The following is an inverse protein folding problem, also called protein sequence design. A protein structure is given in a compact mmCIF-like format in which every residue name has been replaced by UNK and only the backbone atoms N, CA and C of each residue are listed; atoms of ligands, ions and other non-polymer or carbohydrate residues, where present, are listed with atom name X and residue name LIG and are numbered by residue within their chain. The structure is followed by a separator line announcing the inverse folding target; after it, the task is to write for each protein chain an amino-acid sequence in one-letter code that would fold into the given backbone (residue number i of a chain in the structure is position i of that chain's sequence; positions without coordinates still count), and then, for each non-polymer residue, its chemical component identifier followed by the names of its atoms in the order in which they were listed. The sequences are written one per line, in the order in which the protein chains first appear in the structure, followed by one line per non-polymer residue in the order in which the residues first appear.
data_IF_008134865415
#
_entry.id   IF_008134865415
#
_cell.length_a   1.000
_cell.length_b   1.000
_cell.length_c   1.000
_cell.angle_alpha   90.00
_cell.angle_beta   90.00
_cell.angle_gamma   90.00
#
_symmetry.space_group_name_H-M   'P 1'
#
loop_
_entity.id
_entity.type
_entity.pdbx_description
1 polymer ?
2 non-polymer ?
3 non-polymer ?
4 water ?
#
# COMPACT_ATOMS: atom_id res chain seq x y z
N UNK A 1 23.62 -19.22 13.01
CA UNK A 1 23.29 -20.51 13.68
C UNK A 1 21.79 -20.90 13.63
N UNK A 2 20.96 -20.16 12.90
CA UNK A 2 19.50 -20.42 12.88
C UNK A 2 19.02 -21.18 11.65
N UNK A 3 19.85 -21.20 10.60
CA UNK A 3 19.46 -21.81 9.32
C UNK A 3 19.00 -23.26 9.53
N UNK A 4 17.94 -23.63 8.83
CA UNK A 4 17.40 -24.98 8.88
C UNK A 4 16.61 -25.36 10.13
N UNK A 5 16.44 -24.46 11.10
CA UNK A 5 15.65 -24.78 12.29
C UNK A 5 14.74 -23.65 12.81
N UNK A 6 13.86 -24.06 13.72
CA UNK A 6 12.80 -23.23 14.29
C UNK A 6 13.41 -22.04 15.01
N UNK A 7 12.77 -20.88 14.83
CA UNK A 7 13.12 -19.66 15.55
C UNK A 7 11.98 -19.27 16.52
N UNK A 8 12.38 -19.03 17.77
CA UNK A 8 11.50 -18.51 18.82
C UNK A 8 11.67 -17.01 18.79
N UNK A 9 10.56 -16.27 18.70
CA UNK A 9 10.62 -14.79 18.63
C UNK A 9 9.31 -14.14 19.06
N UNK A 10 9.28 -12.83 19.01
CA UNK A 10 8.10 -12.06 19.34
C UNK A 10 7.39 -11.71 18.04
N UNK A 11 6.06 -11.70 18.12
CA UNK A 11 5.19 -11.25 17.02
C UNK A 11 4.00 -10.53 17.61
N UNK A 12 3.18 -9.95 16.74
CA UNK A 12 1.98 -9.25 17.12
C UNK A 12 0.81 -10.04 16.60
N UNK A 13 0.12 -10.73 17.49
CA UNK A 13 -0.95 -11.64 17.12
C UNK A 13 -2.33 -11.03 17.37
N UNK A 14 -3.21 -11.11 16.37
CA UNK A 14 -4.59 -10.68 16.54
C UNK A 14 -5.46 -11.93 16.76
N UNK A 15 -5.80 -12.21 18.01
CA UNK A 15 -6.55 -13.45 18.38
C UNK A 15 -7.99 -13.44 17.87
N UNK A 16 -8.60 -12.26 17.85
CA UNK A 16 -9.94 -12.11 17.33
C UNK A 16 -10.21 -10.66 16.96
N UNK A 17 -11.39 -10.46 16.36
CA UNK A 17 -11.82 -9.15 15.87
C UNK A 17 -11.89 -8.13 17.01
N UNK A 18 -11.61 -6.88 16.69
CA UNK A 18 -11.90 -5.71 17.54
C UNK A 18 -11.27 -5.81 18.92
N UNK A 19 -10.03 -6.22 18.93
CA UNK A 19 -9.22 -6.30 20.11
C UNK A 19 -7.85 -5.73 19.77
N UNK A 20 -7.08 -5.37 20.78
CA UNK A 20 -5.76 -4.87 20.44
C UNK A 20 -4.88 -6.06 20.03
N UNK A 21 -3.73 -5.77 19.44
CA UNK A 21 -2.71 -6.80 19.20
C UNK A 21 -2.05 -7.21 20.52
N UNK A 22 -1.85 -8.51 20.74
CA UNK A 22 -1.03 -8.96 21.88
C UNK A 22 0.34 -9.40 21.39
N UNK A 23 1.36 -8.92 22.11
CA UNK A 23 2.73 -9.34 21.92
C UNK A 23 2.76 -10.76 22.54
N UNK A 24 3.03 -11.77 21.70
CA UNK A 24 3.15 -13.16 22.11
C UNK A 24 4.51 -13.72 21.66
N UNK A 25 4.95 -14.79 22.33
CA UNK A 25 6.09 -15.56 21.87
C UNK A 25 5.63 -16.52 20.76
N UNK A 26 6.46 -16.64 19.73
CA UNK A 26 6.08 -17.29 18.50
C UNK A 26 7.15 -18.25 18.02
N UNK A 27 6.71 -19.35 17.45
CA UNK A 27 7.60 -20.27 16.78
C UNK A 27 7.45 -20.10 15.26
N UNK A 28 8.54 -19.74 14.60
CA UNK A 28 8.55 -19.55 13.16
C UNK A 28 9.29 -20.72 12.56
N UNK A 29 8.55 -21.59 11.85
CA UNK A 29 9.16 -22.74 11.19
C UNK A 29 10.18 -22.28 10.14
N UNK A 30 11.20 -23.12 9.88
CA UNK A 30 12.17 -22.81 8.82
C UNK A 30 11.57 -22.88 7.41
N UNK A 31 12.16 -22.15 6.45
CA UNK A 31 11.67 -22.12 5.07
C UNK A 31 11.73 -23.48 4.35
N UNK A 32 10.60 -23.94 3.80
CA UNK A 32 10.52 -25.10 2.90
C UNK A 32 10.95 -24.71 1.48
N UNK A 33 10.86 -25.66 0.54
CA UNK A 33 11.11 -25.43 -0.90
C UNK A 33 10.48 -24.13 -1.44
N UNK A 34 11.35 -23.29 -2.00
CA UNK A 34 10.96 -22.03 -2.64
C UNK A 34 10.40 -20.96 -1.69
N UNK A 35 10.80 -21.04 -0.42
CA UNK A 35 10.38 -20.07 0.60
C UNK A 35 11.59 -19.36 1.23
N UNK A 36 11.40 -18.09 1.59
CA UNK A 36 12.43 -17.25 2.20
C UNK A 36 11.99 -16.97 3.61
N UNK A 37 12.94 -16.69 4.50
CA UNK A 37 12.63 -16.26 5.87
C UNK A 37 13.43 -15.03 6.19
N UNK A 38 12.80 -14.10 6.89
CA UNK A 38 13.25 -12.71 6.92
C UNK A 38 13.22 -12.17 8.34
N UNK A 39 14.32 -11.57 8.77
CA UNK A 39 14.35 -10.75 9.99
C UNK A 39 13.83 -9.35 9.70
N UNK A 40 12.67 -9.00 10.26
CA UNK A 40 12.12 -7.65 10.03
C UNK A 40 13.04 -6.61 10.65
N UNK A 41 13.24 -5.53 9.90
CA UNK A 41 13.90 -4.34 10.42
C UNK A 41 12.92 -3.18 10.55
N UNK A 42 11.92 -3.07 9.67
CA UNK A 42 10.86 -2.04 9.84
C UNK A 42 9.57 -2.38 9.14
N UNK A 43 8.44 -2.12 9.78
CA UNK A 43 7.13 -2.36 9.17
C UNK A 43 6.31 -1.12 9.34
N UNK A 44 5.53 -0.75 8.32
CA UNK A 44 4.61 0.38 8.39
C UNK A 44 3.26 -0.09 8.89
N UNK A 45 2.49 0.83 9.44
CA UNK A 45 1.10 0.56 9.84
C UNK A 45 0.18 1.17 8.78
N UNK A 46 -0.52 0.31 8.04
CA UNK A 46 -1.39 0.77 6.97
C UNK A 46 -2.85 0.55 7.36
N UNK A 47 -3.74 1.27 6.71
CA UNK A 47 -5.20 1.15 6.87
C UNK A 47 -5.78 -0.25 6.80
N UNK A 48 -5.31 -1.04 5.83
CA UNK A 48 -5.86 -2.39 5.62
C UNK A 48 -5.65 -3.29 6.86
N UNK A 49 -4.50 -3.12 7.52
CA UNK A 49 -4.22 -3.78 8.78
C UNK A 49 -5.27 -3.43 9.83
N UNK A 50 -5.66 -2.16 9.94
CA UNK A 50 -6.77 -1.75 10.85
C UNK A 50 -8.09 -2.38 10.39
N UNK A 51 -8.33 -2.44 9.08
CA UNK A 51 -9.55 -3.07 8.59
C UNK A 51 -9.60 -4.54 8.98
N UNK A 52 -8.45 -5.22 9.11
CA UNK A 52 -8.40 -6.61 9.65
C UNK A 52 -8.96 -6.63 11.07
N UNK A 53 -8.54 -5.62 11.86
CA UNK A 53 -8.97 -5.43 13.26
C UNK A 53 -10.48 -5.22 13.43
N UNK A 54 -11.09 -4.34 12.64
CA UNK A 54 -12.57 -4.13 12.70
C UNK A 54 -13.41 -5.26 12.06
N UNK A 55 -12.76 -6.19 11.37
CA UNK A 55 -13.44 -7.29 10.67
C UNK A 55 -14.01 -6.93 9.31
N UNK A 56 -13.61 -5.77 8.77
CA UNK A 56 -14.10 -5.26 7.50
C UNK A 56 -13.24 -5.68 6.29
N UNK A 57 -11.99 -6.09 6.54
CA UNK A 57 -11.20 -6.85 5.57
C UNK A 57 -11.17 -8.27 6.12
N UNK A 58 -11.99 -9.14 5.51
CA UNK A 58 -12.21 -10.50 5.99
C UNK A 58 -11.03 -11.40 5.56
N UNK A 59 -10.22 -11.80 6.52
CA UNK A 59 -9.13 -12.78 6.33
C UNK A 59 -9.25 -13.70 7.54
N UNK A 60 -8.73 -14.93 7.48
CA UNK A 60 -8.96 -15.81 8.64
C UNK A 60 -8.10 -15.45 9.86
N UNK A 61 -8.68 -15.62 11.05
CA UNK A 61 -8.05 -15.34 12.35
C UNK A 61 -7.80 -16.65 13.11
N UNK A 62 -6.93 -16.68 14.11
CA UNK A 62 -5.97 -15.63 14.42
C UNK A 62 -4.94 -15.43 13.32
N UNK A 63 -4.35 -14.24 13.28
CA UNK A 63 -3.46 -13.86 12.20
C UNK A 63 -2.37 -12.97 12.73
N UNK A 64 -1.17 -13.17 12.18
CA UNK A 64 -0.09 -12.17 12.22
C UNK A 64 -0.36 -11.35 10.99
N UNK A 65 -0.70 -10.08 11.21
CA UNK A 65 -1.04 -9.14 10.16
C UNK A 65 0.19 -8.33 9.74
N UNK A 66 -0.02 -7.23 9.05
CA UNK A 66 1.10 -6.39 8.61
C UNK A 66 1.57 -6.85 7.25
N UNK A 67 1.70 -5.91 6.32
CA UNK A 67 2.10 -6.16 4.93
C UNK A 67 3.07 -5.14 4.25
N UNK A 68 3.32 -4.00 4.91
CA UNK A 68 4.25 -2.96 4.44
C UNK A 68 5.53 -3.07 5.28
N UNK A 69 6.60 -3.64 4.71
CA UNK A 69 7.83 -3.88 5.47
C UNK A 69 9.09 -3.97 4.65
N UNK A 70 10.24 -3.86 5.33
CA UNK A 70 11.51 -4.36 4.79
C UNK A 70 12.26 -5.11 5.87
N UNK A 71 13.26 -5.86 5.46
CA UNK A 71 14.08 -6.62 6.38
C UNK A 71 15.26 -7.26 5.71
N UNK A 72 15.82 -8.26 6.36
CA UNK A 72 17.00 -8.95 5.85
C UNK A 72 16.72 -10.45 5.89
N UNK A 73 17.12 -11.16 4.83
CA UNK A 73 16.95 -12.59 4.74
C UNK A 73 17.82 -13.30 5.80
N UNK A 74 17.22 -14.22 6.58
CA UNK A 74 17.95 -15.05 7.53
C UNK A 74 18.46 -16.34 6.89
N UNK A 75 17.59 -17.00 6.11
CA UNK A 75 17.94 -18.20 5.34
C UNK A 75 17.03 -18.33 4.12
N UNK A 76 17.26 -19.34 3.29
CA UNK A 76 16.43 -19.62 2.09
C UNK A 76 16.13 -21.11 2.01
N UNK A 77 15.04 -21.48 1.37
CA UNK A 77 14.69 -22.87 1.15
C UNK A 77 15.42 -23.41 -0.07
N UNK A 78 15.07 -24.63 -0.49
CA UNK A 78 15.65 -25.24 -1.68
C UNK A 78 15.28 -24.48 -2.96
N UNK A 79 16.25 -24.37 -3.88
CA UNK A 79 15.99 -23.91 -5.24
C UNK A 79 15.60 -22.45 -5.39
N UNK A 80 15.74 -21.69 -4.31
CA UNK A 80 15.51 -20.24 -4.30
C UNK A 80 16.68 -19.60 -5.04
N UNK A 81 16.34 -18.73 -5.99
CA UNK A 81 17.29 -18.15 -6.92
C UNK A 81 17.37 -16.64 -6.83
N UNK A 82 16.27 -15.99 -6.46
CA UNK A 82 16.14 -14.53 -6.59
C UNK A 82 16.79 -13.72 -5.47
N UNK A 83 17.04 -14.40 -4.34
CA UNK A 83 17.63 -13.80 -3.14
C UNK A 83 18.59 -14.76 -2.43
N UNK A 84 19.53 -14.20 -1.67
CA UNK A 84 20.53 -14.96 -0.86
C UNK A 84 20.36 -14.66 0.62
N UNK A 85 20.96 -15.50 1.52
CA UNK A 85 21.17 -15.10 2.91
C UNK A 85 21.69 -13.65 3.06
N UNK A 86 21.11 -12.88 3.98
CA UNK A 86 21.56 -11.50 4.24
C UNK A 86 21.14 -10.39 3.26
N UNK A 87 20.46 -10.77 2.17
CA UNK A 87 20.02 -9.77 1.23
C UNK A 87 18.94 -8.98 1.93
N UNK A 88 19.02 -7.65 1.82
CA UNK A 88 17.93 -6.79 2.25
C UNK A 88 16.77 -7.03 1.28
N UNK A 89 15.53 -6.94 1.77
CA UNK A 89 14.36 -7.31 0.97
C UNK A 89 13.14 -6.54 1.40
N UNK A 90 12.13 -6.51 0.51
CA UNK A 90 10.76 -6.04 0.83
C UNK A 90 9.76 -7.12 0.42
N UNK A 91 8.98 -7.63 1.39
CA UNK A 91 7.88 -8.51 1.01
C UNK A 91 6.86 -7.85 0.10
N UNK A 92 6.22 -8.66 -0.74
CA UNK A 92 5.35 -8.18 -1.81
C UNK A 92 3.95 -8.75 -1.58
N UNK A 93 3.01 -7.92 -1.12
CA UNK A 93 1.65 -8.43 -0.76
C UNK A 93 0.84 -8.78 -2.01
N UNK A 94 1.24 -8.20 -3.12
CA UNK A 94 0.84 -8.59 -4.44
C UNK A 94 2.06 -9.31 -5.01
N UNK A 95 1.97 -10.65 -5.20
CA UNK A 95 3.08 -11.38 -5.80
C UNK A 95 3.42 -11.05 -7.28
N UNK A 96 4.49 -11.69 -7.78
CA UNK A 96 4.74 -11.79 -9.21
C UNK A 96 5.25 -13.19 -9.50
N UNK A 97 4.32 -14.12 -9.73
CA UNK A 97 4.71 -15.48 -10.14
C UNK A 97 5.44 -15.49 -11.49
N UNK A 98 5.08 -14.56 -12.38
CA UNK A 98 5.69 -14.46 -13.72
C UNK A 98 5.12 -15.45 -14.72
N UNK A 99 4.10 -16.22 -14.29
CA UNK A 99 3.56 -17.37 -15.04
C UNK A 99 2.05 -17.35 -15.26
N UNK A 100 1.28 -16.58 -14.49
CA UNK A 100 -0.17 -16.52 -14.71
C UNK A 100 -0.54 -15.65 -15.93
N UNK A 101 -1.81 -15.69 -16.33
CA UNK A 101 -2.36 -14.81 -17.37
C UNK A 101 -1.98 -13.34 -17.11
N UNK A 102 -2.15 -12.95 -15.86
CA UNK A 102 -1.99 -11.56 -15.45
C UNK A 102 -0.49 -11.16 -15.52
N UNK A 103 0.37 -11.96 -14.90
CA UNK A 103 1.82 -11.72 -14.92
C UNK A 103 2.38 -11.64 -16.37
N UNK A 104 1.94 -12.56 -17.23
CA UNK A 104 2.33 -12.54 -18.65
C UNK A 104 1.84 -11.32 -19.43
N UNK A 105 0.71 -10.74 -19.02
CA UNK A 105 0.13 -9.54 -19.69
C UNK A 105 1.03 -8.31 -19.50
N UNK A 106 1.07 -7.40 -20.49
CA UNK A 106 1.96 -6.23 -20.36
C UNK A 106 1.49 -5.08 -19.45
N UNK A 107 0.18 -4.99 -19.22
CA UNK A 107 -0.43 -3.96 -18.38
C UNK A 107 -0.76 -4.45 -16.96
N UNK A 108 -1.09 -5.73 -16.82
CA UNK A 108 -1.57 -6.27 -15.55
C UNK A 108 -0.52 -6.51 -14.47
N UNK A 109 -0.97 -6.45 -13.22
CA UNK A 109 -0.15 -6.72 -12.04
C UNK A 109 -0.83 -7.53 -10.90
N UNK A 110 -2.14 -7.75 -10.96
CA UNK A 110 -2.86 -8.41 -9.90
C UNK A 110 -2.73 -9.92 -10.13
N UNK A 111 -1.56 -10.42 -9.73
CA UNK A 111 -1.14 -11.80 -9.94
C UNK A 111 -2.24 -12.75 -9.45
N UNK A 112 -2.51 -13.82 -10.21
CA UNK A 112 -3.60 -14.72 -9.86
C UNK A 112 -3.26 -15.53 -8.61
N UNK A 113 -1.97 -15.59 -8.27
CA UNK A 113 -1.56 -16.21 -7.02
C UNK A 113 -1.73 -15.31 -5.76
N UNK A 114 -2.37 -14.14 -5.90
CA UNK A 114 -2.65 -13.27 -4.75
C UNK A 114 -3.58 -13.91 -3.72
N UNK A 115 -3.45 -13.46 -2.47
CA UNK A 115 -4.31 -13.89 -1.33
C UNK A 115 -5.31 -12.78 -0.94
N UNK A 116 -5.58 -11.84 -1.84
CA UNK A 116 -6.44 -10.68 -1.56
C UNK A 116 -7.93 -10.91 -1.81
N UNK A 117 -8.25 -11.58 -2.91
CA UNK A 117 -9.64 -11.72 -3.35
C UNK A 117 -10.48 -12.61 -2.41
N UNK A 118 -10.01 -13.82 -2.16
CA UNK A 118 -10.64 -14.74 -1.21
C UNK A 118 -9.54 -15.23 -0.28
N UNK A 119 -9.16 -14.40 0.71
CA UNK A 119 -7.95 -14.73 1.49
C UNK A 119 -8.00 -16.08 2.22
N UNK A 120 -6.95 -16.88 2.06
CA UNK A 120 -6.75 -18.16 2.77
C UNK A 120 -5.90 -18.01 4.07
N UNK A 121 -5.12 -16.93 4.15
CA UNK A 121 -4.23 -16.72 5.27
C UNK A 121 -3.24 -17.84 5.42
N UNK A 122 -2.62 -18.24 4.32
CA UNK A 122 -1.62 -19.30 4.38
C UNK A 122 -0.42 -18.95 3.48
N UNK A 123 0.55 -19.87 3.41
CA UNK A 123 1.60 -19.85 2.38
C UNK A 123 0.96 -20.37 1.09
N UNK A 124 1.70 -20.30 -0.03
CA UNK A 124 1.19 -20.80 -1.30
C UNK A 124 0.78 -22.27 -1.23
N UNK A 125 1.44 -23.06 -0.38
CA UNK A 125 1.13 -24.49 -0.24
C UNK A 125 -0.08 -24.88 0.64
N UNK A 126 -0.72 -23.91 1.30
CA UNK A 126 -1.90 -24.18 2.13
C UNK A 126 -1.66 -24.39 3.61
N UNK A 127 -0.42 -24.20 4.07
CA UNK A 127 -0.08 -24.37 5.49
C UNK A 127 0.49 -23.08 6.10
N UNK A 128 0.62 -23.08 7.42
CA UNK A 128 1.12 -21.96 8.23
C UNK A 128 2.51 -22.27 8.78
N UNK A 129 3.34 -21.24 8.85
CA UNK A 129 4.69 -21.37 9.40
C UNK A 129 4.79 -20.78 10.82
N UNK A 130 3.67 -20.35 11.40
CA UNK A 130 3.63 -19.71 12.72
C UNK A 130 2.86 -20.58 13.72
N UNK A 131 3.42 -20.82 14.91
CA UNK A 131 2.63 -21.32 16.07
C UNK A 131 2.81 -20.45 17.31
N UNK A 132 1.69 -20.26 18.04
CA UNK A 132 1.68 -19.66 19.38
C UNK A 132 0.98 -20.58 20.40
N UNK A 133 1.78 -21.12 21.33
CA UNK A 133 1.35 -22.13 22.33
C UNK A 133 0.90 -23.45 21.67
N UNK A 134 1.50 -23.80 20.53
CA UNK A 134 1.01 -24.90 19.69
C UNK A 134 -0.24 -24.63 18.85
N UNK A 135 -0.94 -23.53 19.07
CA UNK A 135 -2.07 -23.15 18.22
C UNK A 135 -1.49 -22.50 16.96
N UNK A 136 -1.82 -23.02 15.76
CA UNK A 136 -1.33 -22.36 14.54
C UNK A 136 -1.98 -20.99 14.32
N UNK A 137 -1.28 -20.09 13.63
CA UNK A 137 -1.78 -18.73 13.33
C UNK A 137 -1.61 -18.45 11.84
N UNK A 138 -2.61 -17.81 11.24
CA UNK A 138 -2.59 -17.54 9.81
C UNK A 138 -1.61 -16.44 9.40
N UNK A 139 -1.20 -16.50 8.13
CA UNK A 139 -0.45 -15.44 7.48
C UNK A 139 -1.45 -14.40 7.01
N UNK A 140 -0.94 -13.27 6.53
CA UNK A 140 -1.78 -12.23 5.97
C UNK A 140 -1.12 -11.80 4.67
N UNK A 141 -1.88 -11.89 3.58
CA UNK A 141 -1.42 -11.52 2.22
C UNK A 141 -0.09 -12.14 1.80
N UNK A 142 0.17 -13.36 2.26
CA UNK A 142 1.44 -13.98 2.07
C UNK A 142 2.63 -13.18 2.56
N UNK A 143 2.43 -12.25 3.52
CA UNK A 143 3.51 -11.40 4.08
C UNK A 143 3.66 -11.52 5.62
N UNK A 144 2.69 -10.99 6.37
CA UNK A 144 2.69 -11.06 7.85
C UNK A 144 3.92 -10.42 8.45
N UNK A 145 3.94 -9.10 8.51
CA UNK A 145 5.16 -8.37 8.83
C UNK A 145 5.23 -7.87 10.27
N UNK A 146 4.12 -7.99 11.02
CA UNK A 146 4.11 -7.73 12.48
C UNK A 146 4.86 -8.82 13.33
N UNK A 147 6.13 -9.10 13.01
CA UNK A 147 6.88 -10.19 13.64
C UNK A 147 8.38 -9.94 13.42
N UNK A 148 9.22 -10.34 14.37
CA UNK A 148 10.66 -10.15 14.25
C UNK A 148 11.16 -11.06 13.13
N UNK A 149 10.43 -12.14 12.88
CA UNK A 149 10.72 -13.08 11.81
C UNK A 149 9.42 -13.48 11.06
N UNK A 150 9.50 -13.56 9.73
CA UNK A 150 8.42 -14.09 8.87
C UNK A 150 9.01 -15.00 7.84
N UNK A 151 8.12 -15.70 7.17
CA UNK A 151 8.50 -16.56 6.05
C UNK A 151 7.48 -16.29 4.96
N UNK A 152 7.97 -16.11 3.73
CA UNK A 152 7.12 -15.85 2.56
C UNK A 152 7.57 -16.68 1.36
N UNK A 153 6.66 -16.86 0.40
CA UNK A 153 6.96 -17.63 -0.82
C UNK A 153 7.87 -16.78 -1.70
N UNK A 154 8.69 -17.42 -2.55
CA UNK A 154 9.71 -16.63 -3.30
C UNK A 154 9.07 -15.53 -4.18
N UNK A 155 7.90 -15.84 -4.71
CA UNK A 155 7.15 -14.90 -5.54
C UNK A 155 6.53 -13.72 -4.77
N UNK A 156 6.67 -13.71 -3.43
CA UNK A 156 6.28 -12.58 -2.57
C UNK A 156 7.45 -11.86 -1.91
N UNK A 157 8.60 -11.78 -2.58
CA UNK A 157 9.75 -11.05 -2.01
C UNK A 157 10.68 -10.51 -3.09
N UNK A 158 11.27 -9.34 -2.82
CA UNK A 158 12.13 -8.67 -3.77
C UNK A 158 13.48 -8.28 -3.15
N UNK A 159 14.57 -8.65 -3.82
CA UNK A 159 15.90 -8.18 -3.44
C UNK A 159 16.00 -6.66 -3.68
N UNK A 160 16.71 -5.93 -2.81
CA UNK A 160 16.90 -4.46 -3.00
C UNK A 160 18.35 -4.02 -2.72
N UNK A 161 18.70 -2.81 -3.15
CA UNK A 161 20.07 -2.25 -3.01
C UNK A 161 20.60 -2.58 -1.60
N UNK A 162 21.83 -3.10 -1.52
CA UNK A 162 22.41 -3.57 -0.25
C UNK A 162 22.62 -2.48 0.79
N UNK A 163 22.33 -1.23 0.44
CA UNK A 163 22.64 -0.06 1.26
C UNK A 163 21.42 0.80 1.63
N UNK A 164 20.20 0.31 1.40
CA UNK A 164 19.00 1.17 1.57
C UNK A 164 18.60 1.33 3.06
N UNK A 165 18.19 2.55 3.48
CA UNK A 165 17.77 2.70 4.87
C UNK A 165 16.40 2.04 5.06
N UNK A 166 16.39 0.85 5.68
CA UNK A 166 15.17 0.04 5.79
C UNK A 166 14.04 0.70 6.57
N UNK A 167 14.39 1.61 7.48
CA UNK A 167 13.37 2.43 8.17
C UNK A 167 12.54 3.24 7.16
N UNK A 168 13.13 3.62 6.02
CA UNK A 168 12.46 4.48 5.04
C UNK A 168 11.88 3.72 3.82
N UNK A 169 12.69 2.91 3.14
CA UNK A 169 12.22 2.19 1.93
C UNK A 169 11.10 1.14 2.13
N UNK A 170 10.80 0.79 3.38
CA UNK A 170 9.67 -0.11 3.66
C UNK A 170 8.33 0.39 3.10
N UNK A 171 8.13 1.71 3.10
CA UNK A 171 6.97 2.38 2.43
C UNK A 171 6.68 1.99 0.95
N UNK A 172 7.72 1.55 0.24
CA UNK A 172 7.58 0.99 -1.12
C UNK A 172 6.85 -0.36 -1.13
N UNK A 173 6.75 -1.02 0.02
CA UNK A 173 5.94 -2.20 0.18
C UNK A 173 4.45 -2.01 0.06
N UNK A 174 3.98 -0.78 0.23
CA UNK A 174 2.55 -0.51 0.06
C UNK A 174 2.13 0.93 -0.18
N UNK A 175 2.11 1.75 0.87
CA UNK A 175 1.48 3.08 0.78
C UNK A 175 2.03 4.06 -0.27
N UNK A 176 3.36 4.11 -0.38
CA UNK A 176 4.01 4.98 -1.36
C UNK A 176 3.66 4.53 -2.76
N UNK A 177 4.08 3.31 -3.12
CA UNK A 177 3.95 2.75 -4.46
C UNK A 177 2.49 2.65 -4.93
N UNK A 178 1.55 2.51 -3.98
CA UNK A 178 0.11 2.51 -4.27
C UNK A 178 -0.27 3.90 -4.79
N UNK A 179 0.14 4.95 -4.11
CA UNK A 179 -0.13 6.31 -4.58
C UNK A 179 0.69 6.82 -5.79
N UNK A 180 2.02 6.72 -5.68
CA UNK A 180 2.92 7.10 -6.76
C UNK A 180 2.49 6.40 -8.03
N UNK A 181 2.35 5.08 -7.97
CA UNK A 181 2.01 4.30 -9.16
C UNK A 181 0.70 4.62 -9.82
N UNK A 182 -0.30 4.96 -9.00
CA UNK A 182 -1.60 5.40 -9.47
C UNK A 182 -1.47 6.59 -10.47
N UNK A 183 -0.50 7.47 -10.20
CA UNK A 183 -0.27 8.65 -11.02
C UNK A 183 0.61 8.40 -12.23
N UNK A 184 1.76 7.73 -12.06
CA UNK A 184 2.75 7.56 -13.15
C UNK A 184 2.60 6.27 -14.00
N UNK A 185 2.18 5.16 -13.39
CA UNK A 185 1.94 3.95 -14.17
C UNK A 185 0.51 3.83 -14.68
N UNK A 186 -0.48 3.99 -13.80
CA UNK A 186 -1.88 3.69 -14.15
C UNK A 186 -2.47 4.79 -15.02
N UNK A 187 -2.51 5.99 -14.46
CA UNK A 187 -3.13 7.14 -15.10
C UNK A 187 -2.26 7.65 -16.23
N UNK A 188 -0.94 7.54 -16.06
CA UNK A 188 0.06 8.06 -17.02
C UNK A 188 -0.10 9.58 -17.16
N UNK A 189 -0.07 10.27 -16.02
CA UNK A 189 -0.13 11.75 -15.99
C UNK A 189 0.88 12.29 -16.98
N UNK A 190 0.52 13.37 -17.66
CA UNK A 190 1.35 13.94 -18.73
C UNK A 190 1.79 15.37 -18.40
N UNK A 191 2.77 15.84 -19.16
CA UNK A 191 3.28 17.20 -19.03
C UNK A 191 2.16 18.23 -19.01
N UNK A 192 2.28 19.19 -18.10
CA UNK A 192 1.41 20.36 -18.07
C UNK A 192 -0.06 20.13 -17.73
N UNK A 193 -0.41 18.90 -17.36
CA UNK A 193 -1.79 18.51 -17.15
C UNK A 193 -2.29 19.11 -15.85
N UNK A 194 -3.60 19.05 -15.63
CA UNK A 194 -4.22 19.47 -14.39
C UNK A 194 -4.71 18.23 -13.62
N UNK A 195 -4.14 18.00 -12.43
CA UNK A 195 -4.50 16.86 -11.60
C UNK A 195 -5.37 17.29 -10.43
N UNK A 196 -6.15 16.36 -9.90
CA UNK A 196 -6.97 16.62 -8.74
C UNK A 196 -6.99 15.38 -7.85
N UNK A 197 -6.36 15.46 -6.66
CA UNK A 197 -6.29 14.36 -5.69
C UNK A 197 -7.35 14.50 -4.56
N UNK A 198 -8.14 13.46 -4.35
CA UNK A 198 -9.16 13.41 -3.31
C UNK A 198 -8.65 12.52 -2.18
N UNK A 199 -8.46 13.10 -0.99
CA UNK A 199 -7.81 12.44 0.16
C UNK A 199 -6.30 12.70 0.25
N UNK A 200 -5.86 13.34 1.35
CA UNK A 200 -4.49 13.82 1.55
C UNK A 200 -3.72 13.15 2.73
N UNK A 201 -4.14 11.94 3.10
CA UNK A 201 -3.29 11.01 3.86
C UNK A 201 -2.11 10.65 2.99
N UNK A 202 -1.33 9.69 3.42
CA UNK A 202 -0.01 9.37 2.85
C UNK A 202 -0.03 8.76 1.49
N UNK A 203 -1.08 8.04 1.17
CA UNK A 203 -1.22 7.49 -0.18
C UNK A 203 -1.48 8.68 -1.14
N UNK A 204 -2.47 9.51 -0.77
CA UNK A 204 -2.76 10.72 -1.51
C UNK A 204 -1.53 11.60 -1.76
N UNK A 205 -0.70 11.74 -0.74
CA UNK A 205 0.51 12.55 -0.85
C UNK A 205 1.48 11.88 -1.82
N UNK A 206 1.51 10.55 -1.82
CA UNK A 206 2.36 9.82 -2.74
C UNK A 206 1.83 9.95 -4.17
N UNK A 207 0.52 9.92 -4.32
CA UNK A 207 -0.12 10.34 -5.59
C UNK A 207 0.36 11.72 -6.02
N UNK A 208 0.30 12.70 -5.11
CA UNK A 208 0.74 14.04 -5.46
C UNK A 208 2.19 14.00 -5.91
N UNK A 209 3.00 13.25 -5.19
CA UNK A 209 4.39 13.12 -5.56
C UNK A 209 4.50 12.51 -6.95
N UNK A 210 3.66 11.52 -7.27
CA UNK A 210 3.64 10.92 -8.62
C UNK A 210 3.21 11.86 -9.75
N UNK A 211 2.29 12.78 -9.41
CA UNK A 211 1.80 13.84 -10.33
C UNK A 211 2.87 14.91 -10.62
N UNK A 212 3.60 15.35 -9.57
CA UNK A 212 4.78 16.22 -9.74
C UNK A 212 5.92 15.54 -10.50
N UNK A 213 6.14 14.26 -10.25
CA UNK A 213 7.17 13.50 -10.97
C UNK A 213 6.91 13.51 -12.48
N UNK A 214 5.64 13.50 -12.88
CA UNK A 214 5.26 13.44 -14.30
C UNK A 214 5.32 14.79 -15.07
N UNK A 215 5.35 15.92 -14.37
CA UNK A 215 5.40 17.27 -14.99
C UNK A 215 4.07 18.01 -15.02
N UNK A 216 3.21 17.72 -14.04
CA UNK A 216 1.90 18.37 -13.94
C UNK A 216 2.07 19.82 -13.57
N UNK A 217 1.37 20.67 -14.30
CA UNK A 217 1.39 22.11 -14.05
C UNK A 217 0.51 22.43 -12.86
N UNK A 218 -0.60 21.69 -12.71
CA UNK A 218 -1.56 21.94 -11.62
C UNK A 218 -1.92 20.64 -10.87
N UNK A 219 -1.81 20.69 -9.55
CA UNK A 219 -2.11 19.57 -8.66
C UNK A 219 -3.00 20.07 -7.52
N UNK A 220 -4.30 19.77 -7.66
CA UNK A 220 -5.30 20.31 -6.75
C UNK A 220 -5.60 19.28 -5.67
N UNK A 221 -5.20 19.57 -4.42
CA UNK A 221 -5.49 18.67 -3.32
C UNK A 221 -6.88 18.92 -2.76
N UNK A 222 -7.64 17.88 -2.54
CA UNK A 222 -8.94 17.99 -1.85
C UNK A 222 -8.94 17.15 -0.58
N UNK A 223 -9.39 17.76 0.52
CA UNK A 223 -9.59 17.09 1.82
C UNK A 223 -10.49 17.93 2.72
N UNK A 224 -11.21 17.26 3.61
CA UNK A 224 -12.15 17.91 4.55
C UNK A 224 -11.43 18.41 5.80
N UNK A 225 -10.23 17.89 6.05
CA UNK A 225 -9.40 18.30 7.15
C UNK A 225 -8.27 19.25 6.67
N UNK A 226 -8.48 20.55 6.90
CA UNK A 226 -7.45 21.62 6.71
C UNK A 226 -6.00 21.23 7.05
N UNK A 227 -5.81 20.51 8.15
CA UNK A 227 -4.48 20.22 8.70
C UNK A 227 -3.56 19.37 7.78
N UNK A 228 -4.13 18.82 6.71
CA UNK A 228 -3.42 17.95 5.79
C UNK A 228 -2.78 18.74 4.65
N UNK A 229 -3.17 20.02 4.53
CA UNK A 229 -2.82 20.87 3.40
C UNK A 229 -1.36 21.31 3.29
N UNK A 230 -0.69 21.63 4.41
CA UNK A 230 0.70 22.14 4.38
C UNK A 230 1.59 21.10 3.72
N UNK A 231 1.55 19.90 4.31
CA UNK A 231 2.28 18.75 3.80
C UNK A 231 2.05 18.51 2.29
N UNK A 232 0.80 18.58 1.84
CA UNK A 232 0.52 18.37 0.41
C UNK A 232 1.19 19.40 -0.50
N UNK A 233 1.19 20.67 -0.07
CA UNK A 233 1.86 21.71 -0.84
C UNK A 233 3.35 21.52 -0.75
N UNK A 234 3.83 21.13 0.41
CA UNK A 234 5.21 20.72 0.53
C UNK A 234 5.57 19.66 -0.52
N UNK A 235 4.78 18.60 -0.69
CA UNK A 235 5.16 17.54 -1.68
C UNK A 235 4.91 17.85 -3.16
N UNK A 236 4.26 18.96 -3.47
CA UNK A 236 4.03 19.37 -4.85
C UNK A 236 2.66 19.90 -5.20
N UNK A 237 1.70 19.76 -4.28
CA UNK A 237 0.37 20.26 -4.54
C UNK A 237 0.41 21.78 -4.75
N UNK A 238 0.07 22.23 -5.96
CA UNK A 238 0.09 23.66 -6.28
C UNK A 238 -1.10 24.41 -5.66
N UNK A 239 -2.16 23.70 -5.25
CA UNK A 239 -3.38 24.30 -4.70
C UNK A 239 -4.10 23.29 -3.80
N UNK A 240 -4.80 23.79 -2.79
CA UNK A 240 -5.66 22.96 -1.93
C UNK A 240 -7.03 23.54 -1.73
N UNK A 241 -8.00 22.66 -1.48
CA UNK A 241 -9.39 23.06 -1.36
C UNK A 241 -10.13 22.13 -0.40
N UNK A 242 -10.99 22.70 0.43
CA UNK A 242 -11.75 21.96 1.43
C UNK A 242 -13.20 22.11 1.07
N UNK A 243 -13.84 21.01 0.61
CA UNK A 243 -15.27 21.06 0.21
C UNK A 243 -16.25 21.76 1.17
N UNK A 244 -15.95 21.74 2.47
CA UNK A 244 -16.85 22.29 3.50
C UNK A 244 -16.79 23.79 3.65
N UNK A 245 -15.82 24.43 2.99
CA UNK A 245 -15.78 25.87 2.85
C UNK A 245 -16.84 26.39 1.85
N UNK A 246 -17.34 25.52 0.98
CA UNK A 246 -18.12 25.96 -0.18
C UNK A 246 -19.65 25.79 -0.06
N UNK A 247 -20.38 26.52 -0.89
CA UNK A 247 -21.84 26.40 -1.03
C UNK A 247 -22.18 25.38 -2.13
N UNK A 248 -21.38 25.35 -3.21
CA UNK A 248 -21.62 24.48 -4.38
C UNK A 248 -20.95 23.13 -4.14
N UNK A 249 -21.48 22.05 -4.75
CA UNK A 249 -20.82 20.76 -4.56
C UNK A 249 -19.51 20.77 -5.33
N UNK A 250 -18.54 20.01 -4.88
CA UNK A 250 -17.14 20.29 -5.20
C UNK A 250 -16.71 20.03 -6.65
N UNK A 251 -17.33 19.06 -7.34
CA UNK A 251 -17.06 18.87 -8.79
C UNK A 251 -17.49 20.09 -9.61
N UNK A 252 -18.55 20.76 -9.16
CA UNK A 252 -18.99 22.04 -9.76
C UNK A 252 -17.90 23.14 -9.60
N UNK A 253 -17.31 23.27 -8.40
CA UNK A 253 -16.19 24.22 -8.13
C UNK A 253 -14.89 23.81 -8.85
N UNK A 254 -14.58 22.52 -8.80
CA UNK A 254 -13.39 21.98 -9.46
C UNK A 254 -13.49 22.11 -10.97
N UNK A 255 -14.70 21.98 -11.52
CA UNK A 255 -14.94 22.18 -12.96
C UNK A 255 -14.71 23.66 -13.34
N UNK A 256 -15.26 24.61 -12.60
CA UNK A 256 -15.01 26.04 -12.97
C UNK A 256 -13.55 26.45 -12.70
N UNK A 257 -12.93 25.87 -11.66
CA UNK A 257 -11.50 26.05 -11.35
C UNK A 257 -10.58 25.58 -12.48
N UNK A 258 -10.92 24.44 -13.06
CA UNK A 258 -10.12 23.80 -14.08
C UNK A 258 -10.53 24.17 -15.51
N UNK A 259 -11.41 25.18 -15.65
CA UNK A 259 -11.91 25.67 -16.96
C UNK A 259 -12.65 24.60 -17.79
N UNK A 260 -13.51 23.85 -17.12
CA UNK A 260 -14.32 22.79 -17.75
C UNK A 260 -13.85 21.36 -17.51
N UNK A 261 -13.08 21.13 -16.46
CA UNK A 261 -12.70 19.78 -16.07
C UNK A 261 -11.20 19.49 -16.13
N UNK A 262 -10.74 18.69 -15.17
CA UNK A 262 -9.34 18.27 -15.05
C UNK A 262 -8.98 17.10 -15.99
N UNK A 263 -7.68 16.99 -16.28
CA UNK A 263 -7.12 15.90 -17.08
C UNK A 263 -7.14 14.55 -16.35
N UNK A 264 -6.82 14.56 -15.05
CA UNK A 264 -6.67 13.35 -14.22
C UNK A 264 -7.21 13.61 -12.83
N UNK A 265 -8.20 12.83 -12.39
CA UNK A 265 -8.62 12.82 -10.99
C UNK A 265 -8.31 11.48 -10.30
N UNK A 266 -8.11 11.54 -8.98
CA UNK A 266 -7.74 10.38 -8.19
C UNK A 266 -8.57 10.36 -6.95
N UNK A 267 -9.28 9.25 -6.71
CA UNK A 267 -9.98 9.03 -5.46
C UNK A 267 -9.05 8.21 -4.57
N UNK A 268 -8.63 8.82 -3.49
CA UNK A 268 -7.76 8.19 -2.54
C UNK A 268 -8.39 8.36 -1.17
N UNK A 269 -9.68 8.00 -1.01
CA UNK A 269 -10.39 8.19 0.27
C UNK A 269 -10.98 6.90 0.73
N UNK A 270 -11.99 6.41 0.02
CA UNK A 270 -12.70 5.22 0.49
C UNK A 270 -13.97 5.56 1.23
N UNK A 271 -14.71 6.51 0.66
CA UNK A 271 -16.15 6.55 0.78
C UNK A 271 -16.58 6.25 -0.63
N UNK A 272 -17.90 6.14 -0.82
CA UNK A 272 -18.47 5.91 -2.15
C UNK A 272 -18.62 7.22 -2.95
N UNK A 273 -19.45 8.15 -2.47
CA UNK A 273 -19.59 9.53 -3.01
C UNK A 273 -18.35 10.12 -3.68
N UNK A 274 -17.20 10.07 -2.99
CA UNK A 274 -16.02 10.77 -3.46
C UNK A 274 -15.46 10.22 -4.77
N UNK A 275 -15.71 8.94 -5.02
CA UNK A 275 -15.38 8.34 -6.31
C UNK A 275 -16.17 8.97 -7.44
N UNK A 276 -17.44 9.27 -7.19
CA UNK A 276 -18.31 9.84 -8.22
C UNK A 276 -17.97 11.29 -8.51
N UNK A 277 -17.78 12.04 -7.45
CA UNK A 277 -17.27 13.41 -7.54
C UNK A 277 -16.03 13.48 -8.43
N UNK A 278 -15.04 12.65 -8.12
CA UNK A 278 -13.74 12.69 -8.79
C UNK A 278 -13.87 12.39 -10.27
N UNK A 279 -14.77 11.47 -10.62
CA UNK A 279 -15.00 11.12 -12.03
C UNK A 279 -15.64 12.27 -12.76
N UNK A 280 -16.69 12.80 -12.14
CA UNK A 280 -17.44 13.92 -12.71
C UNK A 280 -16.56 15.16 -13.00
N UNK A 281 -15.69 15.51 -12.06
CA UNK A 281 -14.82 16.69 -12.19
C UNK A 281 -13.72 16.61 -13.26
N UNK A 282 -13.48 15.46 -13.91
CA UNK A 282 -12.54 15.41 -15.04
C UNK A 282 -13.23 15.72 -16.38
N UNK A 283 -12.43 16.20 -17.34
CA UNK A 283 -12.95 16.78 -18.57
C UNK A 283 -13.72 15.71 -19.34
N UNK A 284 -14.94 16.07 -19.74
CA UNK A 284 -15.96 15.15 -20.27
C UNK A 284 -15.53 14.28 -21.45
N UNK A 285 -14.72 14.86 -22.32
CA UNK A 285 -14.27 14.21 -23.54
C UNK A 285 -13.08 13.31 -23.40
N UNK A 286 -12.11 13.71 -22.58
CA UNK A 286 -10.83 12.99 -22.47
C UNK A 286 -10.25 12.81 -21.04
N UNK A 287 -11.03 13.09 -19.99
CA UNK A 287 -10.57 12.95 -18.62
C UNK A 287 -10.42 11.51 -18.16
N UNK A 288 -9.49 11.28 -17.26
CA UNK A 288 -9.23 9.97 -16.71
C UNK A 288 -9.33 10.09 -15.18
N UNK A 289 -10.19 9.29 -14.56
CA UNK A 289 -10.28 9.22 -13.10
C UNK A 289 -9.80 7.83 -12.62
N UNK A 290 -9.02 7.83 -11.55
CA UNK A 290 -8.42 6.60 -11.03
C UNK A 290 -8.87 6.34 -9.59
N UNK A 291 -9.42 5.16 -9.37
CA UNK A 291 -9.80 4.69 -8.05
C UNK A 291 -8.56 4.09 -7.44
N UNK A 292 -8.07 4.70 -6.39
CA UNK A 292 -6.95 4.14 -5.66
C UNK A 292 -7.50 3.44 -4.41
N UNK A 293 -8.24 4.20 -3.61
CA UNK A 293 -8.80 3.71 -2.40
C UNK A 293 -10.24 3.38 -2.58
N UNK A 294 -10.72 2.48 -1.73
CA UNK A 294 -12.09 1.95 -1.75
C UNK A 294 -12.49 1.78 -0.27
N UNK A 295 -13.78 1.78 0.09
CA UNK A 295 -14.04 1.28 1.46
C UNK A 295 -13.93 -0.24 1.47
N UNK A 296 -13.45 -0.84 2.57
CA UNK A 296 -13.36 -2.31 2.68
C UNK A 296 -14.74 -2.97 2.82
N UNK A 297 -15.70 -2.20 3.34
CA UNK A 297 -17.15 -2.54 3.39
C UNK A 297 -17.69 -3.23 2.15
N UNK A 298 -17.13 -2.90 0.97
CA UNK A 298 -17.42 -3.56 -0.31
C UNK A 298 -18.80 -3.20 -0.96
N UNK A 299 -19.45 -2.13 -0.49
CA UNK A 299 -20.82 -1.77 -0.94
C UNK A 299 -20.89 -1.29 -2.40
N UNK A 300 -22.11 -1.04 -2.89
CA UNK A 300 -22.38 -0.61 -4.27
C UNK A 300 -22.59 0.90 -4.39
N UNK A 301 -21.94 1.52 -5.39
CA UNK A 301 -22.17 2.93 -5.70
C UNK A 301 -23.26 3.16 -6.76
N UNK A 302 -23.75 4.41 -6.82
CA UNK A 302 -24.76 4.84 -7.78
C UNK A 302 -24.10 5.87 -8.74
N UNK A 303 -24.35 5.75 -10.05
CA UNK A 303 -23.63 6.59 -11.06
C UNK A 303 -24.30 6.61 -12.47
N UNK A 304 -24.17 7.75 -13.15
CA UNK A 304 -24.82 8.00 -14.43
C UNK A 304 -23.80 7.69 -15.53
N UNK A 305 -24.07 6.68 -16.36
CA UNK A 305 -23.11 6.30 -17.40
C UNK A 305 -23.00 7.27 -18.56
N UNK A 306 -23.86 8.29 -18.60
CA UNK A 306 -23.63 9.51 -19.42
C UNK A 306 -22.21 10.07 -19.21
N UNK A 307 -21.73 10.05 -17.97
CA UNK A 307 -20.39 10.54 -17.66
C UNK A 307 -19.32 9.81 -18.48
N UNK A 308 -19.48 8.50 -18.69
CA UNK A 308 -18.53 7.72 -19.50
C UNK A 308 -18.72 7.92 -20.99
N UNK A 309 -19.96 7.96 -21.43
CA UNK A 309 -20.30 8.07 -22.85
C UNK A 309 -19.72 9.30 -23.54
N UNK A 310 -19.50 10.39 -22.79
CA UNK A 310 -18.91 11.57 -23.43
C UNK A 310 -17.43 11.35 -23.82
N UNK A 311 -16.80 10.28 -23.30
CA UNK A 311 -15.36 9.98 -23.51
C UNK A 311 -14.50 9.78 -22.24
N UNK A 312 -15.09 9.85 -21.06
CA UNK A 312 -14.33 9.69 -19.83
C UNK A 312 -13.86 8.25 -19.70
N UNK A 313 -12.76 8.08 -18.97
CA UNK A 313 -12.20 6.78 -18.62
C UNK A 313 -12.18 6.64 -17.10
N UNK A 314 -12.62 5.50 -16.60
CA UNK A 314 -12.69 5.25 -15.17
C UNK A 314 -11.97 3.92 -14.98
N UNK A 315 -10.89 3.94 -14.20
CA UNK A 315 -10.11 2.75 -13.92
C UNK A 315 -9.60 2.75 -12.50
N UNK A 316 -8.97 1.65 -12.11
CA UNK A 316 -8.39 1.54 -10.77
C UNK A 316 -7.26 0.54 -10.77
N UNK A 317 -6.67 0.35 -9.61
CA UNK A 317 -5.52 -0.54 -9.48
C UNK A 317 -5.19 -0.90 -8.03
N UNK A 318 -4.41 -1.95 -7.91
CA UNK A 318 -3.78 -2.33 -6.67
C UNK A 318 -2.30 -2.18 -6.87
N UNK A 319 -1.68 -1.55 -5.86
CA UNK A 319 -0.25 -1.39 -5.76
C UNK A 319 0.24 -0.58 -6.94
N UNK A 320 -0.52 0.48 -7.24
CA UNK A 320 -0.25 1.44 -8.27
C UNK A 320 0.02 0.84 -9.63
N UNK A 321 -0.66 -0.25 -9.94
CA UNK A 321 -0.45 -0.97 -11.19
C UNK A 321 0.95 -1.54 -11.40
N UNK A 322 1.79 -1.52 -10.37
CA UNK A 322 3.18 -1.96 -10.48
C UNK A 322 3.26 -3.48 -10.44
N UNK A 323 4.00 -4.05 -11.39
CA UNK A 323 4.33 -5.48 -11.37
C UNK A 323 5.33 -5.58 -10.25
N UNK A 324 4.98 -6.28 -9.18
CA UNK A 324 5.66 -6.12 -7.89
C UNK A 324 7.17 -6.44 -7.87
N UNK A 325 7.57 -7.62 -8.32
CA UNK A 325 8.99 -8.02 -8.22
C UNK A 325 9.93 -7.30 -9.22
N UNK A 326 9.41 -6.93 -10.38
CA UNK A 326 10.13 -6.04 -11.32
C UNK A 326 10.27 -4.63 -10.79
N UNK A 327 9.18 -4.10 -10.21
CA UNK A 327 9.09 -2.68 -9.83
C UNK A 327 9.82 -2.29 -8.53
N UNK A 328 9.67 -3.07 -7.46
CA UNK A 328 10.18 -2.64 -6.14
C UNK A 328 11.70 -2.31 -6.12
N UNK A 329 12.56 -3.17 -6.69
CA UNK A 329 14.01 -2.89 -6.72
C UNK A 329 14.43 -1.66 -7.57
N UNK A 330 13.63 -1.32 -8.58
CA UNK A 330 13.85 -0.11 -9.39
C UNK A 330 13.29 1.11 -8.64
N UNK A 331 12.11 0.97 -8.03
CA UNK A 331 11.56 2.02 -7.16
C UNK A 331 12.48 2.40 -6.00
N UNK A 332 13.18 1.42 -5.43
CA UNK A 332 14.16 1.66 -4.34
C UNK A 332 15.45 2.27 -4.90
N UNK A 333 15.89 1.73 -6.03
CA UNK A 333 17.01 2.31 -6.78
C UNK A 333 16.72 3.81 -7.05
N UNK A 334 15.50 4.13 -7.48
CA UNK A 334 15.06 5.54 -7.67
C UNK A 334 15.11 6.41 -6.40
N UNK A 335 14.90 5.83 -5.23
CA UNK A 335 15.08 6.51 -3.93
C UNK A 335 16.56 6.84 -3.64
N UNK A 336 17.44 5.89 -3.97
CA UNK A 336 18.88 6.01 -3.73
C UNK A 336 19.55 6.92 -4.76
N UNK A 337 18.95 7.05 -5.95
CA UNK A 337 19.29 8.13 -6.90
C UNK A 337 18.60 9.47 -6.56
N UNK A 338 17.86 9.51 -5.45
CA UNK A 338 17.29 10.71 -4.86
C UNK A 338 16.27 11.40 -5.78
N UNK A 339 15.61 10.60 -6.63
CA UNK A 339 14.56 11.10 -7.51
C UNK A 339 13.19 11.30 -6.84
N UNK A 340 13.13 11.08 -5.52
CA UNK A 340 12.03 11.53 -4.63
C UNK A 340 12.42 11.21 -3.19
N UNK A 341 11.87 11.95 -2.22
CA UNK A 341 12.16 11.79 -0.79
C UNK A 341 10.95 11.20 -0.01
N UNK A 342 11.27 10.37 0.99
CA UNK A 342 10.24 9.63 1.74
C UNK A 342 9.96 10.23 3.09
N UNK A 343 10.93 10.96 3.64
CA UNK A 343 10.76 11.64 4.93
C UNK A 343 9.42 12.31 5.14
N UNK A 344 8.91 13.08 4.14
CA UNK A 344 7.62 13.75 4.33
C UNK A 344 6.42 12.83 4.70
N UNK A 345 6.50 11.55 4.32
CA UNK A 345 5.46 10.58 4.60
C UNK A 345 5.55 9.96 5.98
N UNK A 346 6.69 10.11 6.65
CA UNK A 346 6.91 9.49 7.95
C UNK A 346 6.75 10.50 9.09
N UNK A 347 5.58 10.47 9.73
CA UNK A 347 5.23 11.35 10.86
C UNK A 347 5.57 10.83 12.26
N UNK A 348 5.47 9.52 12.50
CA UNK A 348 5.72 8.91 13.83
C UNK A 348 6.55 7.63 13.70
N UNK A 349 7.54 7.46 14.58
CA UNK A 349 8.36 6.24 14.65
C UNK A 349 8.25 5.63 16.06
N UNK A 350 8.11 4.33 16.15
CA UNK A 350 7.92 3.65 17.44
C UNK A 350 8.62 2.29 17.45
N UNK A 351 8.98 1.82 18.65
CA UNK A 351 9.43 0.41 18.72
C UNK A 351 8.28 -0.54 18.47
N UNK A 352 8.60 -1.64 17.81
CA UNK A 352 7.64 -2.65 17.51
C UNK A 352 6.66 -2.96 18.65
N UNK A 353 7.12 -2.82 19.88
CA UNK A 353 6.37 -3.24 21.05
C UNK A 353 5.15 -2.31 21.31
N UNK A 354 5.26 -1.05 20.91
CA UNK A 354 4.12 -0.12 20.99
C UNK A 354 3.36 -0.10 19.65
N UNK A 355 3.20 -1.27 19.03
CA UNK A 355 2.28 -1.41 17.90
C UNK A 355 0.89 -0.82 18.20
N UNK A 356 0.30 -1.17 19.37
CA UNK A 356 -1.03 -0.69 19.73
C UNK A 356 -1.09 0.82 19.77
N UNK A 357 -0.02 1.47 20.21
CA UNK A 357 0.08 2.93 20.19
C UNK A 357 0.00 3.48 18.76
N UNK A 358 0.76 2.90 17.83
CA UNK A 358 0.72 3.33 16.42
C UNK A 358 -0.67 3.26 15.77
N UNK A 359 -1.42 2.20 16.11
CA UNK A 359 -2.80 2.00 15.65
C UNK A 359 -3.79 3.02 16.25
N UNK A 360 -3.54 3.46 17.49
CA UNK A 360 -4.27 4.60 18.09
C UNK A 360 -4.04 5.90 17.28
N UNK A 361 -2.81 6.10 16.77
CA UNK A 361 -2.43 7.28 15.97
C UNK A 361 -2.95 7.28 14.53
N UNK A 362 -3.35 6.13 14.01
CA UNK A 362 -4.01 6.07 12.71
C UNK A 362 -5.51 6.37 12.88
N UNK A 363 -6.17 5.70 13.84
CA UNK A 363 -7.62 5.86 14.13
C UNK A 363 -8.07 7.30 14.49
N UNK A 364 -7.17 8.06 15.15
CA UNK A 364 -7.40 9.46 15.50
C UNK A 364 -6.97 10.41 14.37
N UNK A 365 -6.43 9.87 13.28
CA UNK A 365 -6.12 10.65 12.09
C UNK A 365 -4.92 11.57 12.29
N UNK A 366 -4.10 11.25 13.27
CA UNK A 366 -2.95 12.06 13.65
C UNK A 366 -1.71 11.60 12.87
N UNK A 367 -1.64 10.31 12.61
CA UNK A 367 -0.55 9.78 11.81
C UNK A 367 -0.85 9.87 10.30
N UNK A 368 0.16 10.28 9.53
CA UNK A 368 0.24 9.98 8.11
C UNK A 368 0.79 8.56 7.99
N UNK A 369 1.92 8.32 8.62
CA UNK A 369 2.47 6.97 8.68
C UNK A 369 3.35 6.77 9.90
N UNK A 370 2.92 5.83 10.76
CA UNK A 370 3.73 5.34 11.86
C UNK A 370 4.58 4.16 11.35
N UNK A 371 5.87 4.20 11.66
CA UNK A 371 6.78 3.08 11.41
C UNK A 371 7.16 2.35 12.72
N UNK A 372 6.90 1.04 12.79
CA UNK A 372 7.39 0.21 13.88
C UNK A 372 8.77 -0.37 13.55
N UNK A 373 9.71 -0.24 14.50
CA UNK A 373 11.10 -0.72 14.32
C UNK A 373 11.48 -1.87 15.32
N UNK A 374 12.50 -2.65 14.98
CA UNK A 374 12.87 -3.88 15.74
C UNK A 374 14.26 -3.80 16.42
X LIG B 1 -1.26 -1.23 2.48
X LIG C 1 0.98 -14.27 -11.42
X LIG D 1 -13.89 14.18 1.51
X LIG D 1 -12.59 14.40 1.32
X LIG D 1 -11.64 13.77 2.05
X LIG D 1 -11.96 12.88 3.02
X LIG D 1 -13.37 12.61 3.31
X LIG D 1 -14.35 13.34 2.48
X LIG D 1 -15.67 13.15 2.66
X LIG D 1 -13.40 11.71 4.32
X LIG D 1 -12.11 11.44 4.66
X LIG D 1 -11.27 12.15 3.88
X LIG D 1 -9.79 12.17 3.90
X LIG D 1 -9.10 12.07 5.28
X LIG D 1 -8.90 13.35 5.90
X LIG D 1 -7.76 11.43 4.92
X LIG D 1 -6.69 12.40 4.94
X LIG D 1 -7.94 10.87 3.50
X LIG D 1 -9.30 11.06 3.15
X LIG D 1 -7.55 9.42 3.28
X LIG D 1 -6.33 9.12 3.91
X LIG D 1 -6.22 8.03 5.08
X LIG D 1 -7.60 7.87 5.66
X LIG D 1 -5.13 8.51 5.98
X LIG D 1 -5.66 6.74 4.32
X LIG D 1 -4.37 6.72 3.33
X LIG D 1 -3.28 5.90 3.96
X LIG D 1 -4.01 8.03 2.72
X LIG D 1 -4.92 5.82 2.11
X LIG D 1 -5.19 4.42 2.27
X LIG D 1 -6.28 3.90 1.32
X LIG D 1 -7.55 4.70 1.54
X LIG D 1 -5.79 4.07 -0.13
X LIG D 1 -6.53 2.40 1.61
X LIG D 1 -7.41 2.25 2.73
X LIG D 1 -7.16 1.66 0.45
X LIG D 1 -8.36 1.68 0.33
X LIG D 1 -6.39 0.96 -0.38
X LIG D 1 -6.98 0.11 -1.43
X LIG D 1 -6.00 -0.83 -2.14
X LIG D 1 -5.79 -2.13 -1.38
X LIG D 1 -6.68 -2.67 -0.77
X LIG D 1 -4.56 -2.63 -1.36
X LIG D 1 -4.14 -3.69 -0.43
X LIG D 1 -3.03 -3.20 0.50
X LIG D 1 -3.44 -1.67 1.42
#
# INVERSE_FOLDING_TARGET
STAGKVIKCKAAVLWEEKKPFSIEEVEVAPPKAHEVRIKMVATGICRSDDHVVSGTLVTPLPVIAGHEAAGIVESIGEGVTTVRPGDKVIPLFTPQCGKCRVCKHPEGNFCLKNDLSMPRGTMQDGTSRFTCRGKPIHHFLGTSTFSQYTVVDEISVAKIDAASPLEKVCLIGCGFSTGYGSAVKVAKVTQGSTCAVFGLGGVGLSVIMGCKAAGAARIIGVDINKDKFAKAKEVGATECVNPQDYKKPIQEVLTEMSNGGVDFSFNVIGRLDTMVTALSCCQEAYGVSVIVGVPPDSQNLSMNPMLLLSGRTWKGAIFGGFKSKDSVPKLVADFMAKKFALDPLITHVLPFEKINEGFDLLRSGESIRTILTF
ZN ZN
ZN ZN
COD N1 C2 N3 C4 C5 C6 N7 N8 C9 N10 C11 C12 O13 C14 O15 C16 O17 C18 O19 P20 O21 O22 O23 P24 O25 O26 O27 C28 C29 C30 C31 C32 O33 C34 O35 N36 C37 C38 C39 O40 N41 C42 C43 S44
#
